data_IF_726095529940
#
_entry.id   IF_726095529940
#
_cell.length_a   1.000
_cell.length_b   1.000
_cell.length_c   1.000
_cell.angle_alpha   90.00
_cell.angle_beta   90.00
_cell.angle_gamma   90.00
#
_symmetry.space_group_name_H-M   'P 1'
#
loop_
_entity.id
_entity.type
_entity.pdbx_description
1 polymer ?
#
# COMPACT_ATOMS: atom_id res chain seq x y z
N UNK A 1 15.06 -2.40 -38.96
CA UNK A 1 13.75 -1.82 -38.16
C UNK A 1 13.39 -0.10 -37.81
N UNK A 2 12.61 0.06 -38.63
CA UNK A 2 12.57 1.57 -38.73
C UNK A 2 11.92 2.24 -36.95
N UNK A 3 12.46 3.39 -36.70
CA UNK A 3 12.05 4.14 -35.01
C UNK A 3 10.53 4.30 -35.71
N UNK A 4 9.73 4.02 -36.47
CA UNK A 4 7.93 4.58 -36.28
C UNK A 4 7.30 2.75 -35.68
N UNK A 5 8.40 2.57 -35.25
CA UNK A 5 7.14 1.08 -34.43
C UNK A 5 7.58 1.06 -33.20
N UNK A 6 8.40 2.06 -32.46
CA UNK A 6 8.76 1.95 -31.05
C UNK A 6 7.56 3.19 -30.67
N UNK A 7 6.36 3.46 -31.17
CA UNK A 7 5.53 4.44 -30.53
C UNK A 7 3.73 3.67 -29.75
N UNK A 8 3.65 2.55 -30.37
CA UNK A 8 3.00 1.76 -29.70
C UNK A 8 2.52 0.96 -28.65
N UNK A 9 2.08 0.65 -27.48
CA UNK A 9 2.41 -0.14 -26.19
C UNK A 9 1.41 -1.50 -26.68
N UNK A 10 2.64 -2.38 -26.73
CA UNK A 10 2.44 -3.79 -27.01
C UNK A 10 0.95 -4.15 -26.11
N UNK A 11 0.51 -5.53 -26.32
CA UNK A 11 -0.37 -5.76 -25.39
C UNK A 11 -0.04 -6.49 -24.43
N UNK A 12 1.15 -6.86 -23.88
CA UNK A 12 2.23 -7.37 -22.88
C UNK A 12 1.90 -5.90 -21.83
N UNK A 13 2.69 -4.31 -22.65
CA UNK A 13 2.48 -3.17 -21.62
C UNK A 13 1.10 -3.14 -21.30
N UNK A 14 -0.07 -2.71 -22.11
CA UNK A 14 -1.35 -2.91 -21.44
C UNK A 14 -1.59 -3.53 -20.31
N UNK A 15 -1.31 -4.92 -20.29
CA UNK A 15 -1.35 -5.69 -19.23
C UNK A 15 -0.50 -5.32 -17.89
N UNK A 16 0.74 -4.92 -18.40
CA UNK A 16 0.98 -4.22 -17.03
C UNK A 16 0.20 -2.83 -16.39
N UNK A 17 -0.06 -1.75 -17.22
CA UNK A 17 -0.78 -1.01 -17.44
C UNK A 17 -1.93 -1.29 -16.43
N UNK A 18 -3.11 -1.82 -16.56
CA UNK A 18 -4.01 -2.58 -16.16
C UNK A 18 -3.89 -3.10 -14.84
N UNK A 19 -2.64 -4.16 -14.88
CA UNK A 19 -2.47 -4.65 -13.51
C UNK A 19 -2.16 -3.58 -12.50
N UNK A 20 -2.17 -2.57 -12.76
CA UNK A 20 -1.45 -1.54 -11.31
C UNK A 20 -2.26 -0.74 -11.24
N UNK A 21 -2.74 -0.48 -12.61
CA UNK A 21 -4.23 0.17 -12.17
C UNK A 21 -5.54 -0.23 -11.31
N UNK A 22 -5.40 -1.69 -11.57
CA UNK A 22 -6.50 -2.34 -11.06
C UNK A 22 -6.07 -2.34 -9.48
N UNK A 23 -4.81 -2.40 -9.12
CA UNK A 23 -4.94 -2.09 -7.31
C UNK A 23 -5.86 -1.20 -6.41
N UNK A 24 -6.36 -0.50 -7.32
CA UNK A 24 -8.03 0.78 -7.28
C UNK A 24 -9.67 -0.24 -7.05
N UNK A 25 -9.13 -1.16 -8.16
CA UNK A 25 -10.54 -2.03 -8.58
C UNK A 25 -10.78 -3.05 -7.51
N UNK A 26 -11.09 -3.15 -6.11
CA UNK A 26 -11.67 -4.29 -5.20
C UNK A 26 -10.35 -5.11 -5.28
N UNK A 27 -11.37 -6.42 -5.73
CA UNK A 27 -10.76 -7.60 -5.85
C UNK A 27 -9.83 -7.99 -7.11
N UNK A 28 -10.29 -6.76 -8.13
CA UNK A 28 -9.98 -7.33 -9.84
C UNK A 28 -8.09 -7.35 -9.50
N UNK A 29 -7.30 -6.89 -8.76
CA UNK A 29 -6.08 -6.96 -9.25
C UNK A 29 -5.74 -8.73 -7.90
N UNK A 30 -6.72 -8.97 -7.21
CA UNK A 30 -6.37 -10.04 -6.42
C UNK A 30 -6.64 -11.66 -7.54
N UNK A 31 -8.00 -11.41 -8.42
CA UNK A 31 -8.18 -11.99 -9.19
C UNK A 31 -7.21 -12.19 -10.52
N UNK A 32 -6.71 -11.38 -11.23
CA UNK A 32 -5.66 -11.00 -12.07
C UNK A 32 -4.55 -11.36 -11.33
N UNK A 33 -4.03 -11.53 -10.39
CA UNK A 33 -2.57 -12.32 -9.44
C UNK A 33 -3.11 -13.99 -9.58
N UNK A 34 -4.23 -14.51 -9.44
CA UNK A 34 -4.78 -15.85 -9.47
C UNK A 34 -4.69 -16.47 -10.86
N UNK A 35 -5.07 -16.10 -12.11
CA UNK A 35 -4.30 -16.03 -13.40
C UNK A 35 -2.89 -16.04 -13.45
N UNK A 36 -2.56 -14.82 -13.27
CA UNK A 36 -1.18 -14.93 -13.47
C UNK A 36 -0.12 -15.84 -12.55
N UNK A 37 -0.79 -16.50 -11.62
CA UNK A 37 0.05 -17.12 -10.36
C UNK A 37 -0.07 -18.62 -11.57
N UNK A 38 -1.27 -19.39 -11.80
CA UNK A 38 -1.39 -20.48 -13.00
C UNK A 38 -0.09 -20.39 -13.80
N UNK A 39 -0.54 -19.24 -14.60
CA UNK A 39 0.79 -18.96 -15.64
C UNK A 39 2.18 -19.14 -15.32
N UNK A 40 2.19 -18.47 -13.85
CA UNK A 40 3.78 -18.52 -13.51
C UNK A 40 3.95 -20.01 -12.83
N UNK A 41 3.41 -20.54 -12.59
CA UNK A 41 3.17 -22.02 -12.19
C UNK A 41 3.63 -22.87 -13.24
N UNK A 42 3.21 -22.92 -14.27
CA UNK A 42 3.04 -23.48 -15.39
C UNK A 42 4.74 -23.12 -16.47
N UNK A 43 4.68 -21.96 -16.14
CA UNK A 43 6.11 -21.34 -16.57
C UNK A 43 7.41 -22.17 -15.66
N UNK A 44 6.90 -22.13 -14.54
CA UNK A 44 7.76 -22.84 -13.70
C UNK A 44 8.44 -24.18 -13.62
N UNK A 45 6.62 -24.75 -13.84
CA UNK A 45 7.10 -26.38 -13.89
C UNK A 45 8.00 -26.57 -15.40
N UNK A 46 7.56 -25.65 -16.18
CA UNK A 46 8.45 -25.90 -17.88
C UNK A 46 9.54 -25.44 -17.93
N UNK A 47 10.18 -24.67 -17.68
CA UNK A 47 11.88 -24.33 -17.40
C UNK A 47 12.72 -24.51 -16.69
N UNK A 48 11.59 -25.33 -15.69
CA UNK A 48 12.78 -25.90 -14.16
C UNK A 48 13.73 -24.42 -13.45
N UNK A 49 15.28 -24.64 -13.04
CA UNK A 49 15.70 -23.59 -12.20
C UNK A 49 15.86 -22.58 -13.18
N UNK A 50 16.08 -22.91 -14.99
CA UNK A 50 16.61 -21.65 -15.92
C UNK A 50 15.81 -20.71 -15.76
N UNK A 51 14.42 -20.26 -14.77
CA UNK A 51 13.47 -19.21 -14.66
C UNK A 51 13.99 -18.58 -13.54
N UNK A 52 15.08 -18.91 -12.53
CA UNK A 52 15.62 -18.38 -11.25
C UNK A 52 16.51 -17.58 -11.50
N UNK A 53 16.68 -16.48 -11.92
CA UNK A 53 17.39 -15.27 -12.43
C UNK A 53 17.87 -14.44 -10.62
N UNK A 54 18.84 -13.08 -10.54
CA UNK A 54 18.75 -12.75 -9.16
C UNK A 54 17.70 -11.91 -8.53
N UNK A 55 17.03 -11.71 -9.58
CA UNK A 55 15.82 -10.24 -9.27
C UNK A 55 14.59 -11.42 -8.76
N UNK A 56 14.48 -12.96 -9.23
CA UNK A 56 13.11 -13.83 -8.55
C UNK A 56 13.88 -14.60 -7.35
N UNK A 57 15.50 -14.72 -7.58
CA UNK A 57 15.83 -14.51 -5.91
C UNK A 57 15.74 -14.04 -4.80
N UNK A 58 15.38 -12.70 -5.33
CA UNK A 58 15.33 -11.47 -4.61
C UNK A 58 13.90 -11.41 -3.90
N UNK A 59 13.29 -11.95 -4.70
CA UNK A 59 11.65 -11.87 -4.48
C UNK A 59 11.48 -12.67 -3.75
N UNK A 60 12.12 -14.61 -3.79
CA UNK A 60 11.69 -15.45 -3.03
C UNK A 60 12.62 -15.48 -1.77
N UNK A 61 13.57 -14.77 -1.34
CA UNK A 61 14.08 -14.16 -0.19
C UNK A 61 13.12 -13.20 0.39
N UNK A 62 12.91 -12.27 0.01
CA UNK A 62 11.85 -11.33 0.50
C UNK A 62 10.51 -11.79 1.26
N UNK A 63 10.14 -12.57 -0.01
CA UNK A 63 8.41 -13.74 0.33
C UNK A 63 9.06 -14.34 1.78
N UNK A 64 9.64 -15.06 1.28
CA UNK A 64 10.47 -15.97 2.76
C UNK A 64 10.35 -15.61 4.14
N UNK A 65 10.86 -13.97 4.14
CA UNK A 65 10.92 -13.01 5.21
C UNK A 65 9.75 -13.34 5.80
N UNK A 66 8.55 -13.16 5.38
CA UNK A 66 7.26 -13.65 6.03
C UNK A 66 6.44 -14.80 6.06
N UNK A 67 7.21 -15.80 4.65
CA UNK A 67 6.35 -16.78 4.40
C UNK A 67 6.85 -17.98 5.44
N UNK A 68 8.02 -18.20 6.18
CA UNK A 68 8.54 -18.79 7.01
C UNK A 68 7.94 -18.89 8.35
N UNK A 69 7.73 -17.14 8.53
CA UNK A 69 7.25 -17.54 10.13
C UNK A 69 5.87 -17.49 9.75
N UNK A 70 4.84 -17.33 9.20
CA UNK A 70 3.53 -17.78 9.06
C UNK A 70 2.97 -19.36 8.49
N UNK A 71 4.78 -20.02 7.80
CA UNK A 71 4.36 -21.25 8.13
C UNK A 71 4.72 -21.70 9.62
N UNK A 72 5.30 -21.24 10.41
CA UNK A 72 5.70 -21.96 11.60
C UNK A 72 4.32 -21.34 12.53
N UNK A 73 3.82 -20.29 12.32
CA UNK A 73 2.66 -20.18 13.02
C UNK A 73 1.46 -20.97 12.94
N UNK A 74 1.30 -21.39 12.01
CA UNK A 74 0.34 -22.44 11.63
C UNK A 74 0.33 -23.40 12.74
N UNK A 75 1.33 -24.12 13.10
CA UNK A 75 1.00 -25.31 14.24
C UNK A 75 0.24 -24.54 15.36
N UNK A 76 0.46 -23.45 15.40
CA UNK A 76 0.12 -23.16 17.00
C UNK A 76 -1.38 -22.16 16.65
N UNK A 77 -1.62 -21.90 15.62
CA UNK A 77 -2.94 -21.22 14.98
C UNK A 77 -4.05 -21.65 15.51
N UNK A 78 -4.85 -20.71 16.04
CA UNK A 78 -6.42 -20.73 16.53
C UNK A 78 -7.42 -20.83 15.22
N UNK A 79 -6.92 -20.15 14.13
CA UNK A 79 -8.10 -20.45 12.98
C UNK A 79 -6.65 -21.12 11.95
N UNK A 80 -6.53 -22.45 11.73
CA UNK A 80 -5.54 -22.78 10.98
C UNK A 80 -5.94 -23.12 9.20
N UNK A 81 -6.87 -23.40 8.88
CA UNK A 81 -8.08 -23.08 7.59
C UNK A 81 -7.83 -21.69 7.02
N UNK A 82 -7.83 -20.85 7.65
CA UNK A 82 -7.48 -19.35 7.70
C UNK A 82 -6.37 -18.91 7.58
N UNK A 83 -5.06 -19.22 8.41
CA UNK A 83 -4.05 -19.22 8.30
C UNK A 83 -3.49 -19.80 7.07
N UNK A 84 -3.57 -21.47 6.96
CA UNK A 84 -3.25 -21.94 5.24
C UNK A 84 -3.50 -21.18 4.20
N UNK A 85 -5.10 -21.19 4.23
CA UNK A 85 -5.12 -19.92 3.00
C UNK A 85 -4.52 -18.78 2.56
N UNK A 86 -3.78 -18.09 4.05
CA UNK A 86 -3.40 -16.64 3.96
C UNK A 86 -1.92 -17.11 3.46
N UNK A 87 -1.28 -18.52 3.92
CA UNK A 87 0.27 -18.68 3.30
C UNK A 87 0.14 -18.61 1.76
N UNK A 88 -1.10 -19.78 1.75
CA UNK A 88 -0.79 -20.04 0.02
C UNK A 88 -1.40 -19.48 -0.68
N UNK A 89 -1.74 -18.09 -0.79
CA UNK A 89 -2.25 -17.07 -1.14
C UNK A 89 -1.08 -15.96 -1.21
N UNK A 90 -0.12 -15.82 -0.41
CA UNK A 90 1.15 -15.31 -0.18
C UNK A 90 2.23 -15.86 -0.57
N UNK A 91 2.05 -17.43 -1.38
CA UNK A 91 3.15 -18.28 -1.61
C UNK A 91 2.93 -17.74 -3.17
N UNK A 92 1.25 -17.98 -3.51
CA UNK A 92 1.09 -17.23 -5.12
C UNK A 92 1.67 -16.60 -5.85
N UNK A 93 1.69 -15.14 -4.92
CA UNK A 93 2.85 -14.19 -5.53
C UNK A 93 4.17 -14.15 -5.53
N UNK A 94 4.87 -14.90 -5.36
CA UNK A 94 5.71 -15.58 -6.13
C UNK A 94 5.93 -16.14 -7.28
N UNK A 95 4.93 -17.16 -7.65
CA UNK A 95 4.07 -17.84 -8.73
C UNK A 95 3.94 -16.05 -9.88
N UNK A 96 3.09 -15.42 -9.55
CA UNK A 96 2.67 -13.82 -10.05
C UNK A 96 4.30 -13.62 -10.32
N UNK A 97 5.35 -13.18 -9.67
CA UNK A 97 6.69 -12.80 -9.59
C UNK A 97 7.35 -13.03 -11.24
N UNK A 98 6.97 -14.69 -11.04
CA UNK A 98 7.94 -15.36 -12.40
C UNK A 98 7.33 -14.94 -13.47
N UNK A 99 6.13 -14.49 -13.53
CA UNK A 99 5.78 -13.97 -15.04
C UNK A 99 5.85 -12.69 -14.82
N UNK A 100 5.57 -11.83 -14.34
CA UNK A 100 6.18 -10.40 -13.88
C UNK A 100 8.01 -10.36 -14.36
N UNK A 101 8.52 -10.62 -13.87
CA UNK A 101 10.27 -10.79 -14.02
C UNK A 101 10.64 -11.22 -15.30
N UNK A 102 10.04 -12.49 -15.65
CA UNK A 102 10.61 -13.07 -17.03
C UNK A 102 9.77 -11.97 -18.29
N UNK A 103 8.35 -11.49 -18.21
CA UNK A 103 7.56 -10.87 -19.13
C UNK A 103 7.58 -9.37 -18.66
N UNK A 104 9.33 -8.39 -18.58
CA UNK A 104 9.20 -6.86 -18.11
C UNK A 104 8.74 -6.33 -19.53
N UNK A 105 8.11 -4.82 -19.19
CA UNK A 105 7.71 -4.09 -20.55
C UNK A 105 9.15 -3.81 -21.04
N UNK A 106 8.84 -3.32 -22.20
CA UNK A 106 9.95 -2.43 -22.86
C UNK A 106 10.26 -0.90 -22.29
N UNK A 107 11.71 -0.55 -22.54
CA UNK A 107 12.29 0.61 -21.20
C UNK A 107 11.32 1.85 -22.25
N UNK A 108 10.53 2.19 -22.76
CA UNK A 108 9.75 3.06 -23.51
C UNK A 108 8.79 2.79 -22.98
N UNK A 109 7.89 1.51 -22.67
CA UNK A 109 6.95 1.26 -21.92
C UNK A 109 6.75 1.76 -20.67
N UNK A 110 8.06 1.22 -19.95
CA UNK A 110 7.94 1.66 -18.50
C UNK A 110 7.83 3.59 -17.95
N UNK A 111 8.24 4.09 -19.54
CA UNK A 111 7.73 5.74 -19.05
C UNK A 111 6.19 5.62 -19.11
N UNK A 112 5.68 5.36 -20.12
CA UNK A 112 4.47 5.16 -20.57
C UNK A 112 3.56 4.60 -19.29
N UNK A 113 3.52 3.25 -18.74
CA UNK A 113 2.99 2.88 -18.12
C UNK A 113 3.42 3.82 -16.59
N UNK A 114 4.11 4.54 -16.41
CA UNK A 114 4.24 5.18 -15.35
C UNK A 114 3.59 6.71 -15.45
N UNK A 115 3.31 7.11 -16.69
CA UNK A 115 2.32 8.67 -16.65
C UNK A 115 0.97 7.95 -17.23
N UNK A 116 1.00 6.76 -17.33
CA UNK A 116 -0.52 6.20 -17.58
C UNK A 116 -1.34 6.02 -15.85
N UNK A 117 -0.45 5.16 -15.34
CA UNK A 117 -0.82 5.60 -13.95
C UNK A 117 -1.27 6.83 -12.98
N UNK A 118 -0.10 7.64 -13.67
CA UNK A 118 -0.46 9.06 -12.93
C UNK A 118 -1.91 9.31 -12.87
N UNK A 119 -2.03 9.27 -14.69
CA UNK A 119 -3.13 9.96 -15.02
C UNK A 119 -4.46 9.05 -14.43
N UNK A 120 -4.37 7.86 -14.01
CA UNK A 120 -5.37 7.31 -13.54
C UNK A 120 -5.51 7.64 -12.30
N UNK A 121 -4.68 8.16 -11.55
CA UNK A 121 -4.83 8.41 -10.28
C UNK A 121 -4.81 10.22 -10.28
N UNK A 122 -4.73 10.24 -11.11
CA UNK A 122 -5.43 12.28 -11.22
C UNK A 122 -6.98 11.89 -11.30
N UNK A 123 -7.23 11.18 -12.18
CA UNK A 123 -8.82 10.82 -12.39
C UNK A 123 -9.47 10.42 -11.16
N UNK A 124 -8.92 9.55 -10.09
CA UNK A 124 -9.37 8.88 -9.19
C UNK A 124 -9.49 9.80 -8.24
N UNK A 125 -9.07 10.98 -8.19
CA UNK A 125 -8.68 12.23 -7.33
C UNK A 125 -9.72 13.14 -7.78
N UNK A 126 -10.26 13.19 -9.44
CA UNK A 126 -10.65 14.16 -9.39
C UNK A 126 -12.38 13.66 -9.42
N UNK A 127 -12.54 12.37 -9.74
CA UNK A 127 -13.72 12.12 -9.39
C UNK A 127 -14.43 11.96 -7.92
N UNK A 128 -13.25 11.13 -7.18
CA UNK A 128 -13.35 12.01 -5.45
C UNK A 128 -14.28 13.40 -5.07
N UNK A 129 -13.27 14.18 -5.73
CA UNK A 129 -13.99 15.74 -5.61
C UNK A 129 -14.96 16.04 -6.04
N UNK A 130 -15.00 15.52 -7.56
CA UNK A 130 -16.57 15.44 -8.00
C UNK A 130 -17.46 15.08 -7.39
N UNK A 131 -17.59 13.67 -6.58
CA UNK A 131 -18.46 13.03 -5.69
C UNK A 131 -18.71 14.23 -4.49
N UNK A 132 -17.80 15.01 -4.01
CA UNK A 132 -18.00 15.84 -2.56
C UNK A 132 -19.08 16.88 -3.35
N UNK A 133 -18.69 17.41 -4.54
CA UNK A 133 -19.63 18.58 -5.45
C UNK A 133 -20.99 18.31 -5.36
N UNK A 134 -21.16 17.13 -5.92
CA UNK A 134 -22.71 16.71 -6.86
C UNK A 134 -23.26 15.82 -5.98
N UNK A 135 -22.43 15.47 -4.77
CA UNK A 135 -23.33 14.31 -4.35
C UNK A 135 -23.30 12.97 -4.37
N UNK A 136 -22.91 12.33 -5.86
CA UNK A 136 -22.36 11.27 -6.49
C UNK A 136 -21.08 11.24 -7.27
N UNK A 137 -20.66 10.27 -7.47
CA UNK A 137 -19.04 9.82 -8.25
C UNK A 137 -19.58 9.75 -9.89
N UNK A 138 -18.91 9.50 -10.74
CA UNK A 138 -19.19 9.14 -12.10
C UNK A 138 -19.88 8.52 -12.36
N UNK A 139 -19.68 7.62 -11.66
CA UNK A 139 -20.69 5.97 -11.75
C UNK A 139 -21.92 6.00 -11.10
N UNK A 140 -22.61 7.17 -10.37
CA UNK A 140 -23.61 7.34 -9.34
C UNK A 140 -23.39 6.85 -7.90
N UNK A 141 -22.26 6.59 -7.36
CA UNK A 141 -22.43 6.33 -5.96
C UNK A 141 -22.64 7.50 -4.94
N UNK A 142 -23.66 7.25 -4.24
CA UNK A 142 -23.55 8.20 -3.38
C UNK A 142 -22.30 8.50 -2.77
N UNK A 143 -21.95 9.65 -1.82
CA UNK A 143 -21.24 9.70 -0.54
C UNK A 143 -21.60 8.81 0.50
N UNK A 144 -20.30 8.61 1.44
CA UNK A 144 -20.39 7.41 2.30
C UNK A 144 -20.19 8.08 3.74
N UNK A 145 -21.29 7.64 4.34
CA UNK A 145 -21.26 7.81 5.75
C UNK A 145 -22.24 6.24 6.62
N UNK A 146 -21.61 6.26 7.98
CA UNK A 146 -22.39 5.73 9.24
C UNK A 146 -22.17 6.42 10.15
N UNK A 147 -22.71 5.91 11.06
CA UNK A 147 -22.94 6.44 12.78
C UNK A 147 -21.97 6.67 13.50
N UNK A 148 -20.63 6.01 12.69
CA UNK A 148 -19.54 5.99 13.31
C UNK A 148 -18.25 7.29 12.48
N UNK A 149 -18.79 7.23 11.62
CA UNK A 149 -17.85 7.69 10.61
C UNK A 149 -18.61 9.49 10.00
N UNK A 150 -18.30 10.87 9.59
CA UNK A 150 -18.63 11.72 8.98
C UNK A 150 -18.93 11.04 7.72
N UNK A 151 -19.49 12.28 6.95
CA UNK A 151 -19.48 12.06 5.69
C UNK A 151 -18.39 12.32 4.92
N UNK A 152 -18.18 10.94 3.80
CA UNK A 152 -16.28 11.26 3.07
C UNK A 152 -16.53 10.56 1.69
N UNK A 153 -15.62 11.22 0.89
CA UNK A 153 -15.60 10.96 -0.42
C UNK A 153 -14.97 9.17 -0.81
N UNK A 154 -15.38 8.57 -1.31
CA UNK A 154 -15.15 6.86 -2.01
C UNK A 154 -14.91 6.98 -3.27
N UNK A 155 -15.39 7.54 -4.12
CA UNK A 155 -14.83 8.07 -5.57
C UNK A 155 -15.13 6.71 -6.16
N UNK A 156 -14.76 6.15 -7.53
CA UNK A 156 -14.28 4.70 -8.52
C UNK A 156 -13.75 3.51 -6.87
N UNK A 157 -13.07 4.05 -5.83
CA UNK A 157 -11.94 3.32 -5.22
C UNK A 157 -12.60 2.90 -3.85
N UNK A 158 -13.93 3.08 -4.14
CA UNK A 158 -14.66 2.43 -2.72
C UNK A 158 -14.13 3.23 -1.76
N UNK A 159 -14.74 2.34 -0.36
CA UNK A 159 -14.41 2.65 1.01
C UNK A 159 -12.48 2.64 1.66
N UNK A 160 -11.53 2.53 0.46
CA UNK A 160 -10.45 2.43 0.74
C UNK A 160 -9.91 3.15 0.16
N UNK A 161 -10.43 4.46 -0.51
CA UNK A 161 -9.94 5.52 -1.41
C UNK A 161 -9.08 6.22 -1.02
N UNK A 162 -8.62 6.66 0.36
CA UNK A 162 -7.77 7.97 0.58
C UNK A 162 -6.59 6.22 1.20
N UNK A 163 -6.59 5.70 1.56
CA UNK A 163 -5.32 4.56 1.47
C UNK A 163 -5.11 4.10 0.12
N UNK A 164 -5.86 2.99 -0.99
CA UNK A 164 -5.57 3.50 -2.70
C UNK A 164 -4.36 5.00 -3.07
N UNK A 165 -4.93 5.92 -2.79
CA UNK A 165 -4.55 7.31 -3.19
C UNK A 165 -2.89 7.18 -2.58
N UNK A 166 -3.01 7.03 -1.85
CA UNK A 166 -1.66 7.11 -0.65
C UNK A 166 -0.85 6.06 -1.23
N UNK A 167 -1.30 4.94 -0.94
CA UNK A 167 -0.39 4.06 -1.64
C UNK A 167 0.72 3.81 -3.07
N UNK A 168 -0.29 4.60 -3.57
CA UNK A 168 -0.32 4.85 -5.03
C UNK A 168 0.47 6.21 -5.46
N UNK A 169 0.90 7.02 -4.31
CA UNK A 169 0.99 8.44 -4.38
C UNK A 169 2.28 8.25 -5.53
N UNK A 170 3.79 7.20 -4.96
CA UNK A 170 5.21 7.32 -5.36
C UNK A 170 4.72 7.27 -7.13
N UNK A 171 3.54 6.78 -7.76
CA UNK A 171 3.31 6.46 -9.50
C UNK A 171 3.14 8.35 -9.63
N UNK A 172 2.44 8.65 -8.78
CA UNK A 172 1.58 10.16 -9.30
C UNK A 172 2.95 10.93 -9.33
N UNK A 173 3.69 10.87 -8.17
CA UNK A 173 5.03 11.63 -8.37
C UNK A 173 5.87 11.37 -9.03
N UNK A 174 6.43 10.28 -9.38
CA UNK A 174 6.94 9.98 -11.15
C UNK A 174 6.71 10.23 -12.54
N UNK A 175 5.50 10.13 -12.55
CA UNK A 175 4.90 10.30 -13.38
C UNK A 175 4.98 12.30 -13.99
N UNK A 176 4.75 12.69 -12.66
CA UNK A 176 4.93 14.39 -12.89
C UNK A 176 6.41 14.59 -13.65
N UNK A 177 7.29 13.77 -12.75
CA UNK A 177 8.69 13.94 -12.57
C UNK A 177 9.12 13.42 -14.36
N UNK A 178 8.31 12.67 -14.80
CA UNK A 178 8.40 12.23 -16.50
C UNK A 178 8.27 12.99 -17.04
N UNK A 179 6.38 13.53 -16.67
CA UNK A 179 6.43 14.43 -17.98
C UNK A 179 6.91 15.93 -17.59
N UNK A 180 7.26 16.44 -16.73
CA UNK A 180 7.62 17.55 -16.63
C UNK A 180 8.64 17.90 -15.63
N UNK A 181 10.01 18.09 -16.35
CA UNK A 181 11.46 18.13 -15.40
C UNK A 181 11.36 19.64 -14.95
N UNK A 182 10.47 20.60 -15.43
CA UNK A 182 10.75 22.28 -14.30
C UNK A 182 9.98 21.75 -13.18
N UNK A 183 9.00 20.41 -13.08
CA UNK A 183 8.49 20.85 -11.80
C UNK A 183 7.19 21.22 -11.81
N UNK A 184 6.84 22.04 -12.75
CA UNK A 184 5.25 22.62 -12.79
C UNK A 184 4.18 21.77 -12.39
N UNK A 185 4.03 20.22 -12.95
CA UNK A 185 3.29 19.49 -12.84
C UNK A 185 2.60 19.01 -11.28
N UNK A 186 3.77 19.14 -10.37
CA UNK A 186 3.39 19.06 -8.99
C UNK A 186 2.84 19.78 -8.83
N UNK A 187 2.65 20.95 -9.14
CA UNK A 187 1.97 22.32 -8.34
C UNK A 187 0.56 21.82 -8.49
N UNK A 188 -0.10 21.24 -9.68
CA UNK A 188 -1.29 21.11 -9.74
C UNK A 188 -1.45 19.10 -9.19
N UNK A 189 -0.75 18.47 -9.25
CA UNK A 189 -0.95 16.88 -9.04
C UNK A 189 -0.58 16.52 -7.36
N UNK A 190 -0.23 17.42 -6.74
CA UNK A 190 -0.01 17.29 -5.38
C UNK A 190 -0.99 18.15 -4.60
N UNK A 191 -1.80 18.58 -4.82
CA UNK A 191 -2.68 19.52 -3.98
C UNK A 191 -3.97 18.59 -4.33
N UNK A 192 -3.90 18.40 -5.72
CA UNK A 192 -5.04 17.35 -5.91
C UNK A 192 -5.06 16.23 -5.03
N UNK A 193 -4.02 15.46 -4.96
CA UNK A 193 -4.05 14.23 -4.27
C UNK A 193 -4.15 14.46 -2.93
N UNK A 194 -3.60 15.61 -2.39
CA UNK A 194 -4.02 16.12 -0.75
C UNK A 194 -5.08 16.32 -0.31
N UNK A 195 -5.92 16.96 -1.21
CA UNK A 195 -7.53 17.39 -0.72
C UNK A 195 -8.28 15.90 -1.13
N UNK A 196 -8.13 15.07 -1.98
CA UNK A 196 -8.69 13.87 -2.04
C UNK A 196 -8.39 13.09 -1.09
N UNK A 197 -7.19 12.58 -0.67
CA UNK A 197 -6.57 11.78 0.52
C UNK A 197 -7.50 12.63 1.76
N UNK A 198 -7.71 13.72 1.85
CA UNK A 198 -8.04 14.39 3.24
C UNK A 198 -9.84 14.03 3.27
N UNK A 199 -10.31 14.54 1.84
CA UNK A 199 -12.00 14.17 1.86
C UNK A 199 -12.18 13.05 2.05
N UNK A 200 -11.21 11.86 1.90
CA UNK A 200 -11.56 10.30 2.59
C UNK A 200 -11.08 10.48 3.11
N UNK A 201 -11.36 10.85 4.24
CA UNK A 201 -11.42 11.06 5.72
C UNK A 201 -10.59 10.16 6.76
N UNK A 202 -9.58 9.51 5.79
CA UNK A 202 -8.59 8.63 6.41
C UNK A 202 -7.63 9.33 7.57
N UNK A 203 -7.39 9.61 8.78
CA UNK A 203 -6.06 10.14 9.33
C UNK A 203 -4.95 9.26 8.86
N UNK A 204 -4.90 7.82 9.28
CA UNK A 204 -3.68 7.15 8.96
C UNK A 204 -3.12 7.18 7.26
N UNK A 205 -4.12 7.36 6.42
CA UNK A 205 -3.49 7.41 4.77
C UNK A 205 -3.05 8.61 4.92
N UNK A 206 -3.81 9.73 5.28
CA UNK A 206 -2.94 11.60 5.68
C UNK A 206 -1.55 11.28 6.22
N UNK A 207 -1.21 10.86 6.96
CA UNK A 207 -0.01 10.36 8.01
C UNK A 207 1.34 9.64 6.61
N UNK A 208 0.64 8.47 6.59
CA UNK A 208 1.31 8.18 5.66
C UNK A 208 1.70 8.78 3.95
N UNK A 209 0.67 9.63 3.67
CA UNK A 209 1.24 9.93 2.72
C UNK A 209 2.11 11.29 3.26
N UNK A 210 2.31 11.59 4.15
CA UNK A 210 3.44 12.50 4.47
C UNK A 210 4.75 11.72 4.67
N UNK A 211 4.74 10.62 4.97
CA UNK A 211 6.12 9.79 5.18
C UNK A 211 6.32 9.17 3.61
N UNK A 212 4.93 8.93 2.65
CA UNK A 212 5.92 8.42 1.16
C UNK A 212 5.94 10.13 0.75
N UNK A 213 5.65 11.12 0.89
CA UNK A 213 6.42 12.21 0.79
C UNK A 213 7.75 12.45 1.06
N UNK A 214 7.67 12.17 2.13
CA UNK A 214 9.34 12.36 2.46
C UNK A 214 10.09 11.50 2.17
N UNK A 215 9.83 9.77 2.03
CA UNK A 215 10.83 8.97 1.52
C UNK A 215 11.09 9.45 -0.11
N UNK A 216 10.45 9.60 -0.84
CA UNK A 216 10.41 10.06 -2.49
C UNK A 216 11.07 11.40 -1.99
N UNK A 217 10.71 12.71 -1.42
CA UNK A 217 11.67 13.61 -1.43
C UNK A 217 13.29 12.83 -1.33
N UNK A 218 13.55 12.85 -0.45
CA UNK A 218 14.74 11.97 0.03
C UNK A 218 15.28 11.27 -0.97
N UNK A 219 14.67 10.31 -1.41
CA UNK A 219 15.26 9.45 -2.52
C UNK A 219 15.91 10.35 -4.21
N UNK A 220 14.86 11.17 -4.29
CA UNK A 220 15.29 12.07 -5.53
C UNK A 220 15.88 12.86 -5.03
N UNK A 221 16.43 13.57 -3.96
CA UNK A 221 17.57 14.70 -3.57
C UNK A 221 19.08 14.02 -3.90
N UNK A 222 18.86 12.63 -2.78
CA UNK A 222 20.09 11.80 -3.05
C UNK A 222 20.05 11.47 -4.46
N UNK A 223 19.75 11.07 -5.29
CA UNK A 223 19.68 10.65 -6.52
C UNK A 223 20.27 11.86 -7.99
N UNK A 224 19.09 12.74 -7.73
CA UNK A 224 19.14 13.99 -8.83
C UNK A 224 19.81 15.27 -8.34
N UNK A 225 19.79 14.99 -7.05
CA UNK A 225 20.14 16.52 -5.87
C UNK A 225 19.17 17.28 -5.50
N UNK A 226 19.45 18.36 -4.99
CA UNK A 226 18.84 18.83 -3.88
C UNK A 226 17.82 20.05 -4.46
N UNK A 227 18.07 20.22 -6.22
CA UNK A 227 17.21 20.98 -6.42
C UNK A 227 15.56 20.52 -7.17
N UNK A 228 16.21 19.34 -7.58
CA UNK A 228 14.73 18.25 -7.51
C UNK A 228 13.88 17.97 -6.50
N UNK A 229 14.67 17.92 -4.98
CA UNK A 229 14.04 17.91 -4.19
C UNK A 229 12.90 19.04 -3.79
N UNK A 230 13.73 20.45 -4.04
CA UNK A 230 12.99 21.33 -3.49
C UNK A 230 12.26 21.81 -4.35
N UNK A 231 12.43 21.56 -5.75
CA UNK A 231 10.76 21.59 -6.93
C UNK A 231 9.72 20.65 -6.20
N UNK A 232 9.96 19.53 -5.65
CA UNK A 232 8.94 18.51 -5.26
C UNK A 232 8.46 18.66 -3.95
N UNK A 233 9.24 19.50 -3.10
CA UNK A 233 8.90 19.69 -1.53
C UNK A 233 8.06 21.35 -1.57
N UNK A 234 8.25 21.87 -2.59
CA UNK A 234 7.72 23.30 -2.50
C UNK A 234 6.28 23.36 -2.89
N UNK A 235 5.38 22.35 -3.41
CA UNK A 235 4.26 22.13 -3.70
C UNK A 235 3.42 21.10 -2.70
N UNK A 236 4.27 20.74 -1.97
CA UNK A 236 3.75 19.61 -0.90
C UNK A 236 3.53 20.88 0.16
N UNK A 237 4.32 21.52 0.73
CA UNK A 237 4.05 22.51 1.77
C UNK A 237 2.89 23.25 1.29
N UNK A 238 2.66 24.24 0.25
CA UNK A 238 1.84 25.04 -0.92
C UNK A 238 0.89 23.82 -0.11
N UNK A 239 0.52 22.72 -0.65
CA UNK A 239 -0.88 21.66 -0.32
C UNK A 239 -0.95 21.19 1.38
N UNK A 240 0.02 21.25 2.04
CA UNK A 240 -0.11 21.04 3.37
C UNK A 240 -0.99 22.45 4.34
N UNK A 241 -0.75 23.87 3.55
CA UNK A 241 -1.29 24.86 3.95
C UNK A 241 -2.99 25.01 3.61
N UNK A 242 -2.79 24.65 1.92
CA UNK A 242 -4.24 24.66 1.38
C UNK A 242 -5.17 23.23 2.26
N UNK A 243 -4.45 22.61 2.52
CA UNK A 243 -5.10 21.55 3.71
C UNK A 243 -5.55 21.96 4.26
N UNK A 244 -5.48 22.99 5.19
CA UNK A 244 -6.17 23.63 6.24
C UNK A 244 -7.07 24.18 6.00
N UNK A 245 -7.11 24.89 4.81
CA UNK A 245 -8.30 25.87 4.16
C UNK A 245 -9.21 24.51 4.07
N UNK A 246 -9.39 23.22 3.47
CA UNK A 246 -10.01 22.48 3.10
C UNK A 246 -10.54 22.10 4.08
N UNK A 247 -9.49 21.80 5.36
CA UNK A 247 -10.68 20.91 6.99
C UNK A 247 -11.26 22.21 7.51
N UNK A 248 -11.21 23.95 7.27
CA UNK A 248 -12.11 24.57 8.00
C UNK A 248 -13.19 24.89 7.12
N UNK A 249 -13.40 24.45 5.85
CA UNK A 249 -14.68 24.88 5.38
C UNK A 249 -15.47 23.29 5.14
N UNK A 250 -14.58 22.20 6.00
CA UNK A 250 -15.97 20.71 6.67
C UNK A 250 -15.22 20.57 7.97
N UNK A 251 -16.29 21.27 8.84
CA UNK A 251 -16.04 20.77 10.37
C UNK A 251 -15.96 19.82 10.81
N UNK A 252 -16.82 18.74 10.29
CA UNK A 252 -16.82 17.58 10.66
C UNK A 252 -15.55 16.76 10.60
N UNK A 253 -15.20 16.95 9.38
CA UNK A 253 -13.53 16.22 9.04
C UNK A 253 -12.56 17.24 9.63
N UNK A 254 -12.54 18.86 9.87
CA UNK A 254 -11.53 19.67 10.45
C UNK A 254 -11.84 19.33 12.28
N UNK A 255 -12.64 18.77 13.29
CA UNK A 255 -13.17 18.57 14.19
C UNK A 255 -12.27 17.31 14.10
N UNK A 256 -12.41 16.44 13.31
CA UNK A 256 -11.88 15.23 14.04
C UNK A 256 -10.18 14.84 13.67
N UNK A 257 -9.93 15.90 12.89
CA UNK A 257 -7.98 16.12 12.42
C UNK A 257 -7.70 16.62 13.85
N UNK A 258 -8.75 17.74 14.19
CA UNK A 258 -8.53 18.64 15.35
C UNK A 258 -8.63 18.08 16.93
N UNK A 259 -9.53 16.91 16.60
CA UNK A 259 -9.40 16.12 18.09
C UNK A 259 -8.06 14.97 18.17
N UNK A 260 -7.08 14.98 17.04
CA UNK A 260 -6.12 13.96 17.18
C UNK A 260 -5.00 14.77 18.00
N UNK A 261 -5.21 15.84 18.25
CA UNK A 261 -4.18 17.05 18.90
C UNK A 261 -4.72 16.75 20.58
N UNK A 262 -5.93 15.85 20.81
CA UNK A 262 -6.68 15.87 22.65
C UNK A 262 -5.83 14.46 22.72
N UNK A 263 -5.39 13.75 21.93
CA UNK A 263 -4.44 12.51 22.45
C UNK A 263 -2.39 12.75 22.85
N UNK A 264 -2.29 13.86 22.55
CA UNK A 264 -1.42 14.44 23.40
C UNK A 264 -1.53 15.11 24.64
N UNK A 265 -0.27 14.78 25.56
CA UNK A 265 -0.39 15.40 26.95
C UNK A 265 -1.02 16.35 27.04
N UNK A 266 -1.99 16.67 28.11
CA UNK A 266 -2.86 17.84 28.15
C UNK A 266 -4.19 17.89 27.45
N UNK A 267 -4.35 17.23 26.42
CA UNK A 267 -5.60 17.16 25.68
C UNK A 267 -6.80 16.64 26.52
N UNK A 268 -7.87 17.29 26.09
CA UNK A 268 -9.22 16.86 27.04
C UNK A 268 -10.50 15.91 26.55
N UNK A 269 -9.43 15.03 25.36
CA UNK A 269 -10.36 13.76 24.82
C UNK A 269 -10.09 12.43 25.32
N UNK A 270 -11.06 11.92 25.05
CA UNK A 270 -10.70 10.20 25.39
C UNK A 270 -9.82 9.35 24.15
N UNK A 271 -8.36 9.26 24.54
CA UNK A 271 -7.77 8.35 23.53
C UNK A 271 -8.66 7.22 22.85
N UNK A 272 -9.37 6.61 23.33
CA UNK A 272 -10.02 5.45 22.73
C UNK A 272 -11.05 5.64 22.04
N UNK A 273 -11.51 6.69 22.11
CA UNK A 273 -12.94 7.10 21.04
C UNK A 273 -12.01 7.76 19.96
N UNK A 274 -11.18 8.87 20.43
CA UNK A 274 -10.16 9.36 19.31
C UNK A 274 -9.72 8.90 18.48
N UNK A 275 -9.81 7.38 18.52
CA UNK A 275 -8.58 6.57 17.95
C UNK A 275 -9.48 5.69 17.66
N UNK A 276 -10.76 6.14 17.55
CA UNK A 276 -11.68 4.47 17.51
C UNK A 276 -11.25 3.28 17.39
N UNK A 277 -11.55 3.00 18.89
CA UNK A 277 -11.23 1.71 20.12
C UNK A 277 -9.97 0.86 19.95
N UNK A 278 -8.74 1.29 18.66
CA UNK A 278 -7.64 1.17 18.70
C UNK A 278 -6.21 0.46 19.89
N UNK A 279 -6.69 1.32 20.94
CA UNK A 279 -6.11 1.11 21.88
C UNK A 279 -6.27 -0.36 22.45
N UNK A 280 -7.17 -0.37 22.88
CA UNK A 280 -7.45 -1.71 23.14
C UNK A 280 -7.11 -2.90 21.98
N UNK A 281 -7.44 -2.49 20.83
CA UNK A 281 -7.04 -3.93 20.24
C UNK A 281 -5.22 -3.90 20.18
N UNK A 282 -4.43 -2.70 20.62
CA UNK A 282 -3.06 -2.61 20.74
C UNK A 282 -2.79 -3.56 22.06
N UNK A 283 -3.54 -3.00 23.16
CA UNK A 283 -3.46 -3.67 24.01
C UNK A 283 -3.55 -5.56 23.95
N UNK A 284 -5.20 -5.90 23.40
CA UNK A 284 -5.11 -7.43 22.86
C UNK A 284 -3.94 -7.71 22.22
N UNK A 285 -3.47 -6.57 20.89
CA UNK A 285 -2.25 -7.46 20.65
C UNK A 285 -0.96 -7.91 21.19
N UNK A 286 -0.49 -6.92 22.16
CA UNK A 286 0.57 -7.13 22.59
C UNK A 286 0.54 -8.18 24.00
N UNK A 287 -1.12 -7.89 24.48
CA UNK A 287 -1.50 -9.74 25.26
C UNK A 287 -0.88 -10.80 24.58
N UNK A 288 -1.45 -11.14 23.11
CA UNK A 288 -1.53 -12.35 23.02
C UNK A 288 -0.14 -12.38 22.48
N UNK A 289 0.88 -11.38 21.85
CA UNK A 289 1.88 -11.56 22.02
C UNK A 289 2.84 -11.82 23.18
N UNK A 290 2.77 -11.52 24.05
CA UNK A 290 3.08 -12.33 25.61
C UNK A 290 2.96 -13.25 25.77
N UNK A 291 1.64 -13.80 25.48
CA UNK A 291 1.30 -15.43 25.89
C UNK A 291 1.76 -16.57 24.62
N UNK A 292 2.03 -15.69 23.32
CA UNK A 292 2.96 -16.81 21.95
C UNK A 292 3.68 -15.81 21.43
N UNK A 293 4.78 -15.25 22.31
CA UNK A 293 6.00 -14.74 22.11
C UNK A 293 6.82 -15.36 20.66
N UNK A 294 6.83 -16.46 20.50
CA UNK A 294 7.75 -17.33 19.49
C UNK A 294 7.27 -17.07 18.13
N UNK A 295 5.79 -17.28 17.90
CA UNK A 295 5.22 -17.89 16.70
C UNK A 295 4.23 -17.10 16.89
N UNK A 296 2.91 -16.59 17.45
CA UNK A 296 1.96 -15.92 17.68
C UNK A 296 0.95 -16.68 17.54
N UNK A 297 -0.25 -16.18 17.14
CA UNK A 297 -1.73 -16.92 17.43
C UNK A 297 -1.90 -17.39 16.27
N UNK A 298 -1.03 -17.09 15.46
CA UNK A 298 -1.62 -17.52 13.41
C UNK A 298 -1.69 -16.83 12.55
N UNK A 299 -0.78 -16.39 11.69
CA UNK A 299 -1.27 -15.16 10.65
C UNK A 299 -2.90 -15.49 10.26
N UNK A 300 -3.63 -14.30 10.25
CA UNK A 300 -4.79 -13.55 10.46
C UNK A 300 -5.74 -14.24 11.53
N UNK A 301 -5.06 -14.49 12.43
CA UNK A 301 -5.68 -15.21 13.53
C UNK A 301 -5.95 -14.60 14.88
N UNK A 302 -5.43 -12.96 14.60
CA UNK A 302 -5.82 -12.42 15.94
C UNK A 302 -7.56 -11.67 16.17
N UNK A 303 -8.17 -11.44 15.25
CA UNK A 303 -9.59 -11.18 15.92
C UNK A 303 -10.02 -12.45 16.88
N UNK A 304 -10.17 -13.59 15.98
CA UNK A 304 -10.78 -14.89 16.68
C UNK A 304 -10.02 -14.37 18.32
N UNK A 305 -8.73 -14.94 18.10
CA UNK A 305 -7.71 -14.75 19.34
C UNK A 305 -7.80 -13.91 20.57
N UNK A 306 -8.34 -12.72 19.91
CA UNK A 306 -7.98 -11.22 20.80
C UNK A 306 -9.79 -11.14 21.40
N UNK A 307 -10.75 -12.15 20.67
CA UNK A 307 -11.99 -11.60 21.23
C UNK A 307 -12.90 -11.97 22.81
N UNK A 308 -12.28 -12.59 23.54
CA UNK A 308 -12.37 -12.86 24.73
C UNK A 308 -11.60 -11.68 25.66
N UNK A 309 -10.40 -11.64 25.34
CA UNK A 309 -10.05 -10.50 25.74
C UNK A 309 -10.66 -9.00 25.76
N UNK A 310 -10.69 -8.93 24.55
CA UNK A 310 -11.21 -7.17 24.09
C UNK A 310 -13.23 -7.81 24.71
N UNK A 311 -13.84 -8.52 24.93
CA UNK A 311 -15.15 -8.68 25.87
C UNK A 311 -15.12 -8.58 27.40
N UNK A 312 -13.81 -8.71 28.05
CA UNK A 312 -13.10 -8.26 29.49
C UNK A 312 -12.67 -7.01 29.49
N UNK A 313 -12.38 -6.19 28.41
CA UNK A 313 -12.45 -4.92 28.31
C UNK A 313 -13.82 -4.54 28.19
N UNK A 314 -14.86 -4.76 28.16
CA UNK A 314 -16.28 -4.57 27.75
C UNK A 314 -16.30 -3.75 26.29
N UNK A 315 -15.38 -3.52 25.54
CA UNK A 315 -15.38 -2.62 24.25
C UNK A 315 -15.81 -3.92 23.27
N UNK A 316 -15.68 -5.08 23.25
CA UNK A 316 -16.09 -6.00 22.00
C UNK A 316 -17.22 -5.89 20.80
N UNK A 317 -18.80 -5.03 21.60
CA UNK A 317 -19.67 -4.95 20.69
C UNK A 317 -19.74 -3.49 20.63
N UNK A 318 -18.37 -2.14 20.96
CA UNK A 318 -18.16 -1.39 19.67
C UNK A 318 -17.25 -1.50 19.07
N UNK A 319 -16.35 -2.53 18.59
CA UNK A 319 -15.73 -2.63 17.35
C UNK A 319 -16.51 -3.21 16.52
N UNK A 320 -16.89 -2.28 15.81
CA UNK A 320 -17.49 -2.53 13.72
C UNK A 320 -16.80 -4.11 13.34
N UNK A 321 -17.90 -4.98 13.21
CA UNK A 321 -17.79 -6.13 12.56
C UNK A 321 -17.44 -6.95 13.36
N UNK A 322 -17.26 -8.22 13.00
CA UNK A 322 -17.25 -9.51 13.37
C UNK A 322 -15.74 -10.03 14.07
N UNK A 323 -15.48 -10.54 14.99
CA UNK A 323 -14.36 -10.91 15.33
C UNK A 323 -13.30 -11.28 14.67
N UNK A 324 -13.91 -12.37 13.82
CA UNK A 324 -13.12 -12.62 12.72
C UNK A 324 -12.39 -11.59 11.88
N UNK A 325 -12.81 -10.59 11.19
CA UNK A 325 -12.44 -9.48 10.64
C UNK A 325 -11.29 -8.58 11.07
N UNK A 326 -11.57 -8.70 12.71
CA UNK A 326 -10.64 -7.92 13.53
C UNK A 326 -9.03 -7.53 13.21
N UNK A 327 -8.38 -6.59 13.55
CA UNK A 327 -6.89 -6.78 13.39
C UNK A 327 -6.73 -5.59 14.67
N UNK A 328 -5.05 -5.51 14.34
CA UNK A 328 -4.92 -4.26 15.67
C UNK A 328 -4.70 -3.11 14.93
N UNK A 329 -5.32 -2.67 13.29
CA UNK A 329 -4.73 -1.58 12.45
C UNK A 329 -3.45 -1.12 12.84
N UNK A 330 -2.43 -2.03 13.22
CA UNK A 330 -0.70 -1.33 13.22
C UNK A 330 -0.40 -3.02 12.32
N UNK A 331 0.37 -2.71 11.51
CA UNK A 331 0.98 -3.47 10.82
C UNK A 331 2.34 -4.20 11.32
N UNK A 332 2.86 -3.73 12.54
CA UNK A 332 3.98 -3.58 13.06
C UNK A 332 3.01 -5.32 14.75
N UNK A 333 2.46 -4.39 14.94
CA UNK A 333 1.07 -5.43 16.17
C UNK A 333 0.48 -6.31 15.54
N UNK A 334 0.56 -6.31 14.27
CA UNK A 334 -0.19 -7.97 13.45
C UNK A 334 0.26 -8.92 13.53
N UNK A 335 2.14 -8.42 12.93
CA UNK A 335 2.95 -9.46 12.91
C UNK A 335 3.40 -9.78 14.06
N UNK A 336 3.63 -8.55 15.10
CA UNK A 336 4.05 -9.61 16.47
C UNK A 336 2.51 -10.43 17.01
N UNK A 337 1.44 -10.27 16.89
CA UNK A 337 0.24 -11.26 17.75
C UNK A 337 0.42 -12.48 16.99
N UNK A 338 0.27 -12.29 15.53
CA UNK A 338 -0.38 -12.87 14.35
C UNK A 338 1.62 -14.25 14.51
N UNK A 339 2.12 -13.62 14.42
CA UNK A 339 3.65 -14.03 13.83
C UNK A 339 4.69 -14.30 14.73
N UNK A 340 4.67 -13.85 16.07
CA UNK A 340 5.51 -13.87 17.07
C UNK A 340 6.87 -12.59 16.92
N UNK A 341 7.98 -13.08 17.71
CA UNK A 341 9.21 -12.45 17.53
C UNK A 341 9.92 -13.41 16.31
N UNK A 342 9.99 -13.84 15.34
CA UNK A 342 10.19 -14.70 14.04
C UNK A 342 9.69 -13.75 13.43
N UNK A 343 8.18 -13.67 13.21
CA UNK A 343 7.20 -13.07 12.29
C UNK A 343 8.52 -11.54 12.31
N UNK A 344 8.35 -10.88 13.43
CA UNK A 344 8.63 -9.64 14.01
C UNK A 344 10.30 -9.38 13.17
N UNK A 345 11.29 -10.45 13.40
CA UNK A 345 12.60 -10.94 12.91
C UNK A 345 12.55 -10.83 11.45
N UNK A 346 11.75 -11.25 10.54
CA UNK A 346 11.86 -11.50 9.28
C UNK A 346 11.26 -10.56 8.69
N UNK A 347 10.24 -9.45 9.55
CA UNK A 347 9.45 -8.48 8.85
C UNK A 347 10.71 -7.04 8.99
N UNK A 348 11.41 -7.15 10.19
CA UNK A 348 12.22 -6.30 9.90
C UNK A 348 13.76 -5.95 9.32
N UNK A 349 14.12 -7.94 8.59
CA UNK A 349 15.22 -8.51 7.75
C UNK A 349 14.08 -7.49 6.35
N UNK A 350 12.55 -7.83 6.01
CA UNK A 350 12.11 -7.64 4.53
C UNK A 350 12.43 -6.23 4.70
N UNK A 351 12.31 -5.06 5.55
CA UNK A 351 11.81 -3.71 5.37
C UNK A 351 13.57 -2.83 5.21
N UNK A 352 14.23 -3.62 6.23
CA UNK A 352 15.59 -3.18 5.81
C UNK A 352 16.10 -3.18 4.60
N UNK A 353 16.27 -4.79 3.71
CA UNK A 353 16.31 -4.99 2.36
C UNK A 353 16.25 -4.82 1.85
N UNK A 354 14.88 -4.12 1.78
CA UNK A 354 13.77 -3.46 0.74
C UNK A 354 13.81 -2.01 0.74
N UNK A 355 13.98 -1.05 1.81
CA UNK A 355 14.87 0.37 1.76
C UNK A 355 16.19 0.16 1.21
N UNK A 356 17.06 -0.58 1.69
CA UNK A 356 18.61 -0.56 1.07
C UNK A 356 18.59 -0.87 -0.28
N UNK A 357 17.55 -1.62 -0.58
CA UNK A 357 17.83 -2.26 -2.58
C UNK A 357 17.05 -0.59 -3.26
N UNK A 358 15.97 -0.37 -2.73
CA UNK A 358 15.48 1.14 -3.03
C UNK A 358 16.67 2.63 -3.22
N UNK A 359 17.15 2.43 -2.39
CA UNK A 359 18.71 3.37 -1.95
C UNK A 359 19.35 2.98 -3.72
N UNK A 360 19.63 1.98 -3.83
CA UNK A 360 20.26 1.90 -5.09
C UNK A 360 19.86 1.53 -6.16
N UNK A 361 18.19 1.34 -6.77
CA UNK A 361 17.32 0.96 -7.37
C UNK A 361 17.66 2.10 -8.80
N UNK A 362 17.64 1.55 -10.16
CA UNK A 362 17.14 2.61 -10.80
C UNK A 362 16.35 3.59 -10.63
N UNK A 363 16.01 4.65 -10.70
CA UNK A 363 15.25 6.05 -10.61
C UNK A 363 13.36 5.07 -11.17
N UNK A 364 13.44 4.49 -12.61
CA UNK A 364 12.22 4.04 -12.71
C UNK A 364 11.12 2.87 -12.21
N UNK A 365 12.36 2.45 -11.08
CA UNK A 365 11.79 0.88 -10.18
C UNK A 365 11.52 1.37 -8.84
N UNK A 366 11.61 3.00 -8.69
CA UNK A 366 11.06 3.69 -7.45
C UNK A 366 10.03 3.62 -7.23
N UNK A 367 8.87 3.63 -8.31
CA UNK A 367 8.03 4.33 -7.81
C UNK A 367 7.12 2.87 -7.34
N UNK A 368 7.16 1.60 -8.16
CA UNK A 368 6.70 0.46 -7.88
C UNK A 368 7.26 -0.01 -6.20
N UNK A 369 8.44 -0.09 -6.02
CA UNK A 369 9.38 -0.13 -4.90
C UNK A 369 8.57 0.74 -3.65
N UNK A 370 8.55 2.10 -3.68
CA UNK A 370 7.95 2.91 -2.85
C UNK A 370 6.36 2.50 -2.40
N UNK A 371 5.54 1.79 -3.26
CA UNK A 371 4.57 1.56 -3.16
C UNK A 371 4.36 0.48 -2.35
N UNK A 372 5.46 -0.56 -2.69
CA UNK A 372 5.53 -1.60 -1.95
C UNK A 372 5.68 -1.38 -0.18
N UNK A 373 6.68 -0.59 -0.37
CA UNK A 373 7.57 -0.07 1.17
C UNK A 373 6.22 0.70 1.78
N UNK A 374 5.16 1.55 1.31
CA UNK A 374 3.91 2.27 2.10
C UNK A 374 2.96 1.17 2.12
N UNK A 375 2.51 0.17 1.46
CA UNK A 375 1.92 -1.07 1.94
C UNK A 375 2.26 -1.70 3.05
N UNK A 376 3.86 -2.12 2.92
CA UNK A 376 4.14 -2.74 3.91
C UNK A 376 4.91 -1.91 5.19
N UNK A 377 4.26 -0.77 5.32
CA UNK A 377 4.54 0.36 6.34
C UNK A 377 4.53 -0.24 7.67
N UNK A 378 5.16 -0.14 8.97
CA UNK A 378 4.95 -0.64 10.19
C UNK A 378 3.84 -0.21 10.77
N UNK A 379 3.76 1.49 10.58
CA UNK A 379 2.42 2.11 11.28
C UNK A 379 1.06 2.00 10.52
N UNK A 380 1.42 1.27 9.15
CA UNK A 380 0.01 0.92 8.66
C UNK A 380 -1.31 1.02 9.12
N UNK A 381 -2.62 1.34 8.93
CA UNK A 381 -4.07 1.33 9.80
C UNK A 381 -4.82 1.12 9.31
N UNK A 382 -4.86 1.21 7.59
CA UNK A 382 -6.17 1.24 7.40
C UNK A 382 -6.84 -0.11 7.15
N UNK A 383 -5.76 -0.52 6.58
CA UNK A 383 -5.83 -2.19 6.19
C UNK A 383 -5.58 -3.03 6.89
N UNK A 384 -5.78 -4.39 7.34
CA UNK A 384 -4.64 -5.64 7.90
C UNK A 384 -3.44 -5.99 6.96
N UNK A 385 -2.39 -5.89 7.23
CA UNK A 385 -1.69 -6.19 6.44
C UNK A 385 -1.52 -7.40 5.89
N UNK A 386 -1.88 -8.80 5.98
CA UNK A 386 -2.16 -9.91 5.48
C UNK A 386 -3.77 -9.85 5.44
N UNK A 387 -3.89 -9.08 4.62
CA UNK A 387 -5.36 -8.78 3.67
C UNK A 387 -5.06 -9.35 2.27
N UNK A 388 -6.09 -9.74 1.72
CA UNK A 388 -5.40 -9.94 -0.01
C UNK A 388 -5.54 -8.78 -0.76
N UNK A 389 -5.83 -8.06 -0.51
CA UNK A 389 -5.51 -6.21 -0.91
C UNK A 389 -4.45 -5.56 -0.69
N UNK A 390 -3.76 -5.89 0.34
CA UNK A 390 -2.44 -5.34 0.86
C UNK A 390 -1.27 -5.92 0.23
N UNK A 391 -1.58 -7.34 0.66
CA UNK A 391 -0.44 -8.38 -0.07
C UNK A 391 -0.75 -8.43 -1.59
N UNK A 392 -1.79 -8.13 -2.23
CA UNK A 392 -1.51 -7.95 -3.68
C UNK A 392 -0.70 -6.48 -4.04
N UNK A 393 -1.10 -5.84 -3.54
CA UNK A 393 -0.33 -4.18 -3.60
C UNK A 393 0.83 -4.59 -3.27
N UNK A 394 1.43 -5.22 -2.27
CA UNK A 394 2.80 -4.97 -1.74
C UNK A 394 3.54 -5.88 -2.76
N UNK A 395 3.36 -7.51 -2.96
CA UNK A 395 4.46 -8.08 -3.75
C UNK A 395 3.83 -8.02 -5.14
N UNK A 396 2.86 -7.50 -5.93
CA UNK A 396 3.27 -7.31 -7.21
C UNK A 396 4.00 -6.07 -7.18
N UNK A 397 3.80 -4.84 -6.35
CA UNK A 397 4.65 -3.97 -6.71
C UNK A 397 6.10 -4.07 -6.45
N UNK A 398 6.00 -5.01 -5.64
CA UNK A 398 8.07 -5.64 -5.35
C UNK A 398 8.23 -6.55 -6.57
N UNK A 399 7.06 -7.01 -6.69
CA UNK A 399 7.53 -7.65 -8.67
C UNK A 399 7.79 -6.76 -9.57
N UNK A 400 7.18 -5.93 -10.26
CA UNK A 400 7.23 -4.64 -10.87
C UNK A 400 8.71 -3.96 -10.52
N UNK A 401 8.99 -3.31 -9.21
CA UNK A 401 10.32 -2.62 -8.80
C UNK A 401 11.44 -3.28 -9.66
N UNK A 402 11.56 -5.34 -9.40
CA UNK A 402 12.13 -5.88 -9.82
C UNK A 402 12.99 -6.06 -11.12
N UNK A 403 11.49 -6.38 -11.29
CA UNK A 403 10.98 -6.12 -13.53
C UNK A 403 11.82 -4.94 -13.94
N UNK A 404 11.35 -3.74 -13.28
CA UNK A 404 11.61 -2.43 -14.07
C UNK A 404 13.24 -2.30 -13.80
N UNK A 405 13.84 -2.66 -12.84
CA UNK A 405 15.08 -2.50 -12.43
C UNK A 405 15.74 -3.71 -13.72
N UNK A 406 15.46 -4.57 -13.57
CA UNK A 406 16.26 -5.59 -14.44
C UNK A 406 16.11 -4.74 -15.95
N UNK A 407 15.20 -4.10 -16.42
CA UNK A 407 14.94 -3.52 -17.75
C UNK A 407 16.12 -1.85 -17.70
N UNK A 408 15.77 -1.30 -16.72
CA UNK A 408 16.53 -0.37 -17.05
C UNK A 408 17.72 -0.51 -16.57
N UNK A 409 18.56 -1.20 -15.82
CA UNK A 409 20.10 -2.00 -15.80
C UNK A 409 20.64 -2.63 -17.37
N UNK A 410 19.58 -3.08 -17.76
CA UNK A 410 20.24 -4.01 -19.15
C UNK A 410 20.13 -2.96 -20.11
N UNK A 411 19.48 -1.48 -20.18
CA UNK A 411 19.48 -0.60 -21.18
C UNK A 411 20.45 0.20 -20.48
N UNK A 412 21.23 0.31 -19.94
CA UNK A 412 22.67 1.27 -19.45
C UNK A 412 23.39 0.59 -20.13
N UNK A 413 23.91 -0.83 -20.36
CA UNK A 413 24.91 -1.36 -20.51
C UNK A 413 25.13 -1.75 -21.95
N UNK A 414 24.10 -1.51 -23.20
CA UNK A 414 24.27 -0.95 -24.68
C UNK A 414 24.43 0.39 -24.79
#
# INVERSE_FOLDING_TARGET
>A
MSESDSNHLTGRDWLWLGLICSFGLGSVATQMAWVLALLGGYLFWRKGAAVIDPSLRQMWFWLGCLAIPAFCSIFDSTLMDRSVRTLLRMMSFGLVAVVLIQMPPSVTALKKITIGVALAIGFFCLDGIFQKVIGHNIIGNALWSDQFNPTRITGFLGLNYAWVLMVLSPWLFEGCRLVDKRGFAYWVAIPLLFVAVILGGSRASGLLLVISVLSYATLIGVRLGVRASVQFVVPVFASLLGSVVVLSANPELGDRWLAMMGVFPGGAGDAAEILSWRPYLWDAAIALFLEHPINGVGIRAFGVSSESLLANYGVADRIPGAAYNWSPHLSVLEVAADLGAIGLLGYAMLLTTLVRWLINAPMLAIAPGLTALMALFPLGSTLPLFSARVSAVAWISIAAALAFAKVATHSQRQ
#
